data_IF_418472625165
#
_entry.id   IF_418472625165
#
_cell.length_a   1.000
_cell.length_b   1.000
_cell.length_c   1.000
_cell.angle_alpha   90.00
_cell.angle_beta   90.00
_cell.angle_gamma   90.00
#
_symmetry.space_group_name_H-M   'P 1'
#
loop_
_entity.id
_entity.type
_entity.pdbx_description
1 polymer ?
#
# COMPACT_ATOMS: atom_id res chain seq x y z
N UNK A 1 -23.71 -12.19 0.71
CA UNK A 1 -22.45 -12.86 -0.77
C UNK A 1 -21.36 -13.87 -0.25
N UNK A 2 -21.06 -14.69 -1.11
CA UNK A 2 -20.25 -15.82 -0.53
C UNK A 2 -18.67 -15.17 -0.12
N UNK A 3 -17.79 -15.47 0.43
CA UNK A 3 -16.28 -15.00 0.72
C UNK A 3 -15.42 -15.40 -0.57
N UNK A 4 -15.37 -14.17 -1.59
CA UNK A 4 -14.41 -14.90 -2.31
C UNK A 4 -13.55 -15.94 -2.21
N UNK A 5 -13.27 -16.99 -3.11
CA UNK A 5 -11.78 -18.19 -2.77
C UNK A 5 -10.87 -17.55 -2.37
N UNK A 6 -10.02 -17.97 -1.40
CA UNK A 6 -8.60 -16.97 -0.85
C UNK A 6 -7.85 -16.98 -2.22
N UNK A 7 -7.24 -17.61 -3.04
CA UNK A 7 -6.69 -17.82 -4.53
C UNK A 7 -7.26 -16.57 -5.43
N UNK A 8 -8.60 -16.55 -5.65
CA UNK A 8 -9.28 -14.91 -6.42
C UNK A 8 -8.47 -14.08 -5.84
N UNK A 9 -8.46 -13.59 -4.85
CA UNK A 9 -8.97 -12.79 -3.55
C UNK A 9 -6.88 -12.36 -3.87
N UNK A 10 -5.96 -13.27 -3.61
CA UNK A 10 -4.46 -12.78 -3.71
C UNK A 10 -4.20 -12.50 -5.42
N UNK A 11 -5.30 -13.03 -6.32
CA UNK A 11 -4.83 -12.41 -8.13
C UNK A 11 -5.23 -10.76 -8.06
N UNK A 12 -6.46 -10.74 -7.66
CA UNK A 12 -6.77 -9.49 -7.88
C UNK A 12 -5.97 -8.39 -7.11
N UNK A 13 -5.71 -8.37 -5.89
CA UNK A 13 -5.13 -8.10 -4.86
C UNK A 13 -3.31 -7.60 -5.59
N UNK A 14 -2.97 -8.58 -6.28
CA UNK A 14 -1.63 -8.94 -6.96
C UNK A 14 -1.38 -7.68 -7.81
N UNK A 15 -2.71 -7.82 -8.68
CA UNK A 15 -2.83 -6.89 -9.84
C UNK A 15 -2.95 -5.35 -9.06
N UNK A 16 -3.91 -5.28 -8.52
CA UNK A 16 -4.18 -4.16 -8.24
C UNK A 16 -2.95 -3.67 -7.12
N UNK A 17 -1.58 -4.14 -6.42
CA UNK A 17 -0.92 -3.56 -6.48
C UNK A 17 0.37 -3.44 -7.21
N UNK A 18 -0.32 -4.10 -8.21
CA UNK A 18 1.23 -4.10 -9.62
C UNK A 18 0.60 -3.07 -10.12
N UNK A 19 -0.66 -2.20 -10.53
CA UNK A 19 -0.97 -1.15 -10.98
C UNK A 19 -0.75 -0.08 -10.29
N UNK A 20 -0.49 0.20 -9.07
CA UNK A 20 0.14 1.29 -7.83
C UNK A 20 1.33 1.09 -8.02
N UNK A 21 2.68 0.18 -8.62
CA UNK A 21 3.89 0.08 -9.29
C UNK A 21 3.72 1.28 -10.64
N UNK A 22 3.04 0.53 -11.12
CA UNK A 22 2.96 1.12 -12.70
C UNK A 22 2.97 2.75 -12.25
N UNK A 23 1.99 3.26 -11.56
CA UNK A 23 1.52 4.65 -11.36
C UNK A 23 2.73 5.63 -10.87
N UNK A 24 3.53 4.77 -10.06
CA UNK A 24 4.18 5.14 -9.03
C UNK A 24 5.52 5.76 -9.80
N UNK A 25 6.18 4.93 -10.72
CA UNK A 25 6.57 5.07 -11.79
C UNK A 25 6.86 6.14 -12.10
N UNK A 26 5.68 7.02 -12.36
CA UNK A 26 5.95 8.33 -13.27
C UNK A 26 5.17 9.81 -12.37
N UNK A 27 5.54 9.30 -10.82
CA UNK A 27 5.43 10.97 -9.76
C UNK A 27 6.74 10.88 -9.47
N UNK A 28 6.11 12.51 -9.79
CA UNK A 28 7.07 12.95 -8.61
C UNK A 28 6.81 13.63 -7.54
N UNK A 29 7.23 13.16 -6.87
CA UNK A 29 6.82 13.06 -5.13
C UNK A 29 7.40 14.57 -4.66
N UNK A 30 6.43 15.43 -3.98
CA UNK A 30 6.60 16.52 -2.98
C UNK A 30 7.26 15.93 -1.24
N UNK A 31 8.65 15.67 -1.82
CA UNK A 31 9.05 15.73 -0.94
C UNK A 31 9.15 16.52 0.76
N UNK A 32 8.90 17.58 0.39
CA UNK A 32 8.96 18.50 1.18
C UNK A 32 7.59 18.99 1.99
N UNK A 33 6.24 18.64 1.32
CA UNK A 33 4.91 18.31 1.44
C UNK A 33 5.03 16.67 2.05
N UNK A 34 5.68 16.01 1.84
CA UNK A 34 5.71 14.94 2.75
C UNK A 34 6.45 15.08 4.24
N UNK A 35 8.16 15.80 4.02
CA UNK A 35 7.93 16.28 5.60
C UNK A 35 7.16 16.68 6.18
N UNK A 36 6.90 17.85 5.68
CA UNK A 36 5.63 19.03 6.30
C UNK A 36 4.05 17.73 6.77
N UNK A 37 4.14 16.62 6.26
CA UNK A 37 2.86 15.80 6.23
C UNK A 37 3.16 15.16 7.54
N UNK A 38 4.57 14.76 7.81
CA UNK A 38 5.09 14.02 8.94
C UNK A 38 4.97 14.60 10.55
N UNK A 39 4.82 16.08 10.12
CA UNK A 39 5.45 16.77 11.57
C UNK A 39 3.89 16.68 11.74
N UNK A 40 2.66 16.65 11.19
CA UNK A 40 1.48 16.36 11.19
C UNK A 40 0.78 15.39 12.03
N UNK A 41 1.62 13.63 11.54
CA UNK A 41 1.40 12.03 12.11
C UNK A 41 1.10 12.77 13.41
N UNK A 42 0.06 11.82 13.93
CA UNK A 42 -0.28 11.55 15.54
C UNK A 42 0.04 9.92 15.28
N UNK A 43 0.86 9.35 15.96
CA UNK A 43 0.55 7.78 16.41
C UNK A 43 -0.24 7.01 17.02
N UNK A 44 -0.72 8.17 18.12
CA UNK A 44 -1.98 7.93 18.97
C UNK A 44 -3.19 7.45 18.38
N UNK A 45 -3.53 8.78 17.17
CA UNK A 45 -4.68 8.65 16.19
C UNK A 45 -4.68 7.39 15.43
N UNK A 46 -3.42 7.00 14.67
CA UNK A 46 -2.83 6.01 14.09
C UNK A 46 -3.14 4.85 14.83
N UNK A 47 -2.89 4.28 16.18
CA UNK A 47 -3.12 3.15 17.18
C UNK A 47 -4.40 3.64 17.39
N UNK A 48 -5.41 4.07 17.60
CA UNK A 48 -6.78 4.27 17.91
C UNK A 48 -7.39 3.96 16.51
N UNK A 49 -7.15 3.89 15.23
CA UNK A 49 -7.48 3.82 14.03
C UNK A 49 -7.30 2.16 13.84
N UNK A 50 -6.34 1.60 13.78
CA UNK A 50 -6.29 0.10 14.13
C UNK A 50 -7.07 -0.69 14.86
N UNK A 51 -6.93 0.10 16.19
CA UNK A 51 -7.82 -0.48 17.11
C UNK A 51 -9.31 -0.92 16.46
N UNK A 52 -10.10 0.40 15.65
CA UNK A 52 -10.96 0.61 15.56
C UNK A 52 -11.18 -0.44 13.98
N UNK A 53 -10.12 -0.11 12.70
CA UNK A 53 -10.61 -1.38 12.37
C UNK A 53 -10.13 -2.54 11.67
N UNK A 54 -9.49 -3.18 13.03
CA UNK A 54 -8.92 -4.42 12.96
C UNK A 54 -9.85 -5.55 14.39
N UNK A 55 -10.48 -4.47 14.98
CA UNK A 55 -11.36 -4.62 16.18
C UNK A 55 -10.51 -5.73 17.18
N UNK A 56 -11.40 -6.83 17.47
CA UNK A 56 -10.09 -8.13 18.18
C UNK A 56 -8.71 -8.45 17.97
N UNK A 57 -8.77 -8.34 17.20
CA UNK A 57 -7.27 -8.70 15.94
C UNK A 57 -6.60 -6.82 16.44
N UNK A 58 -6.72 -5.83 16.58
CA UNK A 58 -5.82 -4.85 16.71
C UNK A 58 -4.92 -4.92 18.02
N UNK A 59 -5.27 -5.47 18.86
CA UNK A 59 -4.29 -5.58 20.30
C UNK A 59 -2.81 -5.94 19.92
N UNK A 60 -2.74 -7.11 18.39
CA UNK A 60 -2.14 -8.11 18.77
C UNK A 60 -1.48 -7.43 17.30
N UNK A 61 -1.89 -6.58 16.85
CA UNK A 61 -1.58 -5.77 15.41
C UNK A 61 -0.40 -4.66 16.21
N UNK A 62 -0.97 -3.96 16.98
CA UNK A 62 -0.04 -3.05 17.92
C UNK A 62 0.89 -3.03 18.46
N UNK A 63 0.90 -4.84 19.36
CA UNK A 63 1.92 -5.54 19.81
C UNK A 63 2.79 -5.90 19.14
N UNK A 64 2.81 -6.11 17.62
CA UNK A 64 3.55 -6.54 17.11
C UNK A 64 4.54 -5.59 15.83
N UNK A 65 3.87 -3.98 15.98
CA UNK A 65 4.37 -2.63 15.67
C UNK A 65 5.51 -2.27 16.28
N UNK A 66 6.44 -1.32 15.96
CA UNK A 66 7.45 -1.04 16.33
C UNK A 66 7.06 0.60 16.36
N UNK A 67 7.34 1.37 17.37
CA UNK A 67 7.05 3.16 17.34
C UNK A 67 7.59 3.73 16.46
N UNK A 68 7.35 4.50 15.51
CA UNK A 68 7.93 5.04 14.78
C UNK A 68 8.18 6.86 15.14
N UNK A 69 9.58 6.88 15.14
CA UNK A 69 9.46 8.77 15.85
C UNK A 69 9.50 9.50 14.91
N UNK A 70 9.16 10.53 15.11
CA UNK A 70 8.82 11.63 13.83
C UNK A 70 10.53 11.37 13.08
N UNK A 71 11.77 11.48 14.06
CA UNK A 71 13.01 11.72 13.33
C UNK A 71 13.15 10.57 12.50
N UNK A 72 12.96 9.41 12.91
CA UNK A 72 13.14 8.40 12.19
C UNK A 72 12.29 8.43 10.83
N UNK A 73 10.97 8.94 10.60
CA UNK A 73 10.11 8.84 9.41
C UNK A 73 10.63 9.78 8.71
N UNK A 74 10.91 10.97 9.14
CA UNK A 74 12.03 11.92 8.21
C UNK A 74 12.96 11.43 7.55
N UNK A 75 13.89 11.29 8.71
CA UNK A 75 15.31 10.30 7.84
C UNK A 75 14.98 9.27 7.06
N UNK A 76 13.73 8.48 7.03
CA UNK A 76 12.91 7.54 5.66
C UNK A 76 12.54 8.57 4.10
N UNK A 77 11.95 9.67 4.56
CA UNK A 77 11.79 10.61 3.54
C UNK A 77 12.83 10.77 2.96
N UNK A 78 14.31 11.30 3.93
CA UNK A 78 15.35 11.65 3.24
C UNK A 78 15.68 10.54 2.49
N UNK A 79 15.94 9.28 2.98
CA UNK A 79 17.00 8.16 2.04
C UNK A 79 15.99 8.27 1.28
N UNK A 80 14.29 7.73 1.00
CA UNK A 80 13.88 7.81 0.08
C UNK A 80 13.86 8.71 -1.35
N UNK A 81 13.81 10.12 -0.70
CA UNK A 81 14.28 10.98 -1.84
C UNK A 81 15.42 10.82 -2.06
N UNK A 82 16.85 10.54 -1.88
CA UNK A 82 18.41 10.62 -2.39
C UNK A 82 17.90 9.25 -3.17
N UNK A 83 17.20 8.13 -3.15
CA UNK A 83 17.19 7.00 -3.91
C UNK A 83 16.36 7.02 -4.91
N UNK A 84 15.47 8.16 -4.87
CA UNK A 84 14.13 8.19 -5.60
C UNK A 84 14.49 7.31 -6.97
N UNK A 85 15.58 8.27 -7.83
CA UNK A 85 15.69 7.27 -9.26
C UNK A 85 16.05 6.38 -9.59
N UNK A 86 16.52 5.19 -8.25
CA UNK A 86 17.02 4.37 -8.36
C UNK A 86 15.49 3.28 -7.64
N UNK A 87 14.83 4.04 -7.31
CA UNK A 87 13.53 3.11 -6.72
C UNK A 87 12.43 3.21 -7.51
N UNK A 88 12.51 4.33 -8.63
CA UNK A 88 11.62 4.20 -10.08
C UNK A 88 12.35 3.18 -11.33
N UNK A 89 13.75 3.03 -11.10
CA UNK A 89 14.33 2.28 -12.10
C UNK A 89 14.13 0.48 -11.91
N UNK A 90 14.45 0.49 -10.47
CA UNK A 90 13.88 -1.18 -10.41
C UNK A 90 12.22 -1.21 -10.77
N UNK A 91 11.62 -0.52 -10.07
CA UNK A 91 10.13 -0.37 -10.33
C UNK A 91 10.15 -0.97 -11.96
N UNK A 92 10.45 -0.04 -12.78
CA UNK A 92 10.15 0.20 -14.49
C UNK A 92 10.62 -1.43 -14.94
N UNK A 93 12.18 -1.67 -14.71
CA UNK A 93 12.86 -3.29 -14.27
C UNK A 93 11.51 -4.05 -14.45
N UNK A 94 10.60 -3.98 -13.17
CA UNK A 94 9.39 -5.17 -13.30
C UNK A 94 8.50 -5.63 -13.97
N UNK A 95 7.98 -3.62 -14.41
CA UNK A 95 6.89 -3.70 -15.41
C UNK A 95 6.26 -4.80 -15.90
N UNK A 96 7.22 -5.41 -16.98
CA UNK A 96 7.13 -6.62 -17.99
C UNK A 96 6.15 -8.04 -17.39
N UNK A 97 6.74 -7.79 -15.90
CA UNK A 97 5.77 -8.78 -15.04
C UNK A 97 4.38 -8.83 -14.54
N UNK A 98 4.23 -6.98 -14.75
CA UNK A 98 2.43 -7.20 -14.35
C UNK A 98 1.97 -7.14 -15.75
N UNK A 99 2.15 -6.63 -16.65
CA UNK A 99 1.56 -7.03 -18.15
C UNK A 99 1.29 -8.30 -18.88
N UNK A 100 2.24 -9.15 -18.13
CA UNK A 100 2.35 -10.92 -18.45
C UNK A 100 1.04 -11.04 -17.26
N UNK A 101 1.14 -10.83 -15.67
CA UNK A 101 -0.03 -11.44 -15.09
C UNK A 101 -1.42 -10.94 -14.97
N UNK A 102 -1.27 -9.47 -16.00
CA UNK A 102 -2.61 -8.87 -16.56
C UNK A 102 -3.36 -9.80 -17.57
N UNK A 103 -2.62 -10.17 -18.77
CA UNK A 103 -2.71 -11.04 -19.96
C UNK A 103 -2.83 -12.39 -19.94
N UNK A 104 -2.38 -13.04 -18.31
CA UNK A 104 -2.52 -14.31 -18.44
C UNK A 104 -4.05 -14.68 -17.83
N UNK A 105 -4.42 -13.77 -16.62
CA UNK A 105 -5.73 -13.85 -15.90
C UNK A 105 -7.26 -13.67 -17.04
N UNK A 106 -6.42 -12.73 -18.02
CA UNK A 106 -7.51 -12.19 -18.76
C UNK A 106 -8.00 -13.52 -19.69
N UNK A 107 -6.84 -14.28 -19.86
CA UNK A 107 -6.97 -15.33 -21.19
C UNK A 107 -7.75 -16.33 -20.45
N UNK A 108 -7.48 -16.27 -18.92
CA UNK A 108 -8.10 -17.61 -18.50
C UNK A 108 -9.04 -17.35 -18.32
N UNK A 109 -10.07 -15.79 -18.29
CA UNK A 109 -11.34 -15.73 -18.18
C UNK A 109 -11.20 -15.44 -16.75
N UNK A 110 -9.82 -15.42 -15.72
CA UNK A 110 -10.17 -15.33 -14.17
C UNK A 110 -10.84 -14.02 -14.03
N UNK A 111 -11.64 -13.87 -12.76
CA UNK A 111 -11.60 -12.28 -12.08
C UNK A 111 -9.94 -11.70 -11.58
N UNK A 112 -10.15 -10.89 -12.26
CA UNK A 112 -9.01 -9.68 -11.50
C UNK A 112 -8.75 -8.62 -11.13
N UNK A 113 -10.25 -7.72 -11.12
CA UNK A 113 -10.74 -6.59 -10.59
C UNK A 113 -11.82 -6.70 -9.17
N UNK A 114 -11.82 -5.86 -8.33
CA UNK A 114 -12.24 -6.28 -7.19
C UNK A 114 -13.93 -6.23 -7.39
N UNK A 115 -14.53 -5.75 -8.51
CA UNK A 115 -15.64 -5.51 -9.07
C UNK A 115 -15.86 -6.86 -9.44
N UNK A 116 -15.20 -7.71 -9.89
CA UNK A 116 -15.55 -9.29 -10.56
C UNK A 116 -16.06 -10.09 -9.60
N UNK A 117 -15.25 -9.55 -8.08
CA UNK A 117 -15.47 -10.46 -7.07
C UNK A 117 -16.59 -9.73 -6.55
N UNK A 118 -17.45 -8.90 -6.74
CA UNK A 118 -18.25 -7.89 -5.92
C UNK A 118 -17.82 -7.33 -4.41
N UNK A 119 -16.39 -6.65 -4.40
CA UNK A 119 -16.16 -6.20 -3.33
C UNK A 119 -16.07 -4.87 -3.49
N UNK A 120 -16.81 -4.20 -3.19
CA UNK A 120 -17.16 -2.30 -3.42
C UNK A 120 -15.37 -1.62 -2.98
N UNK A 121 -15.36 -0.88 -4.22
CA UNK A 121 -14.49 0.38 -3.83
C UNK A 121 -13.78 0.64 -2.54
N UNK A 122 -15.04 0.97 -1.69
CA UNK A 122 -14.81 1.75 -0.53
C UNK A 122 -14.51 0.92 0.75
N UNK A 123 -14.62 -0.52 0.57
CA UNK A 123 -13.86 -1.66 0.88
C UNK A 123 -11.95 -2.05 0.71
N UNK A 124 -12.03 -1.91 -1.23
CA UNK A 124 -10.95 -1.92 -1.16
C UNK A 124 -9.91 -1.11 -0.78
N UNK A 125 -9.88 0.77 -0.69
CA UNK A 125 -9.38 1.43 0.05
C UNK A 125 -9.53 1.15 1.70
N UNK A 126 -10.40 0.94 2.22
CA UNK A 126 -10.22 1.00 3.53
C UNK A 126 -9.17 -0.98 3.45
N UNK A 127 -8.95 -1.46 2.64
CA UNK A 127 -8.13 -2.72 2.96
C UNK A 127 -6.83 -2.09 2.68
N UNK A 128 -6.33 -1.09 1.59
CA UNK A 128 -5.07 -1.08 1.18
C UNK A 128 -4.53 0.39 2.20
N UNK A 129 -5.79 0.95 2.67
CA UNK A 129 -5.06 2.15 3.95
C UNK A 129 -4.27 0.90 4.99
N UNK A 130 -5.25 -0.08 5.47
CA UNK A 130 -4.73 -0.34 6.71
C UNK A 130 -3.96 -1.93 6.56
N UNK A 131 -3.90 -2.39 5.24
CA UNK A 131 -3.36 -3.72 4.90
C UNK A 131 -1.75 -3.83 5.33
N UNK A 132 -1.24 -2.28 5.21
CA UNK A 132 0.03 -2.20 6.01
C UNK A 132 0.36 -2.53 7.61
N UNK A 133 -0.57 -2.19 8.31
CA UNK A 133 -0.81 -2.53 9.52
C UNK A 133 -0.49 -4.17 10.14
N UNK A 134 -0.98 -4.62 9.57
CA UNK A 134 -0.92 -6.27 9.54
C UNK A 134 0.22 -6.70 10.13
N UNK A 135 1.25 -6.47 9.62
CA UNK A 135 2.72 -7.29 9.31
C UNK A 135 3.88 -5.87 9.60
N UNK A 136 4.89 -5.76 10.18
CA UNK A 136 6.07 -4.72 10.34
C UNK A 136 6.63 -4.76 9.38
N UNK A 137 6.48 -4.49 8.08
CA UNK A 137 7.11 -4.55 6.43
C UNK A 137 7.01 -3.90 6.16
N UNK A 138 8.07 -2.88 5.71
CA UNK A 138 8.35 -1.72 4.40
C UNK A 138 7.62 -2.71 2.91
N UNK A 139 6.69 -1.76 2.70
CA UNK A 139 6.48 -2.02 1.01
C UNK A 139 5.87 -1.01 0.65
N UNK A 140 5.05 -1.00 -0.51
CA UNK A 140 4.60 0.27 -1.55
C UNK A 140 3.47 1.08 -0.52
N UNK A 141 2.73 0.45 0.31
CA UNK A 141 1.87 1.14 1.15
C UNK A 141 2.59 2.05 1.75
N UNK A 142 3.59 1.85 2.50
CA UNK A 142 3.97 2.56 3.64
C UNK A 142 4.85 3.32 2.88
N UNK A 143 5.31 2.89 2.20
CA UNK A 143 6.13 4.33 0.96
C UNK A 143 4.79 5.06 0.72
N UNK A 144 3.85 4.93 0.19
CA UNK A 144 2.84 5.89 0.21
C UNK A 144 2.18 6.96 1.36
N UNK A 145 2.42 6.26 2.29
CA UNK A 145 2.31 6.98 3.50
C UNK A 145 3.18 7.47 4.09
N UNK A 146 4.39 7.48 3.63
CA UNK A 146 5.64 8.73 4.00
C UNK A 146 5.88 9.72 2.90
N UNK A 147 5.25 9.58 1.49
CA UNK A 147 5.15 9.94 0.67
C UNK A 147 3.77 11.18 0.26
N UNK A 148 3.28 11.22 1.43
CA UNK A 148 1.49 11.55 1.52
C UNK A 148 0.80 11.40 0.01
N UNK A 149 1.45 10.02 -0.50
CA UNK A 149 0.57 9.83 -1.72
C UNK A 149 -0.97 9.24 -1.96
N UNK A 150 -1.78 10.08 -1.50
CA UNK A 150 -3.08 10.06 -1.34
C UNK A 150 -3.81 9.28 -2.83
N UNK A 151 -3.59 9.83 -3.95
CA UNK A 151 -4.15 9.71 -5.49
C UNK A 151 -4.26 8.36 -5.70
N UNK A 152 -3.55 7.51 -5.09
CA UNK A 152 -2.95 5.72 -5.29
C UNK A 152 -4.03 4.93 -4.21
N UNK A 153 -4.66 5.25 -3.30
CA UNK A 153 -5.70 4.82 -2.66
C UNK A 153 -6.82 5.39 -2.31
#
# INVERSE_FOLDING_TARGET
NPNPLHGTKVGVSTLLIAQMYERLVNIEPDFDGARQSAEKWNQEEKNSAILVAFEAAGPAILKEQKPLTLEARIERINQIEKKWSSIQTIIKGQLHHFDLCKSALTKLKAPYEPADIQIPGALVKEALIYAKEIRPRYTVLQLFEDLDIKSLL
#
